data_IF_240044865382
#
_entry.id   IF_240044865382
#
_cell.length_a   1.000
_cell.length_b   1.000
_cell.length_c   1.000
_cell.angle_alpha   90.00
_cell.angle_beta   90.00
_cell.angle_gamma   90.00
#
_symmetry.space_group_name_H-M   'P 1'
#
loop_
_entity.id
_entity.type
_entity.pdbx_description
1 polymer ?
#
# COMPACT_ATOMS: atom_id res chain seq x y z
N UNK A 1 -8.93 -39.73 -9.99
CA UNK A 1 -9.06 -38.37 -10.55
C UNK A 1 -7.39 -38.01 -10.68
N UNK A 2 -6.97 -37.55 -11.99
CA UNK A 2 -5.81 -37.80 -12.24
C UNK A 2 -5.53 -36.21 -11.67
N UNK A 3 -3.86 -36.55 -10.28
CA UNK A 3 -3.51 -35.30 -9.72
C UNK A 3 -3.38 -33.87 -10.29
N UNK A 4 -2.85 -34.19 -11.76
CA UNK A 4 -2.91 -32.70 -13.13
C UNK A 4 -4.45 -32.20 -12.89
N UNK A 5 -5.48 -33.05 -13.67
CA UNK A 5 -6.78 -32.64 -13.29
C UNK A 5 -7.23 -31.72 -12.13
N UNK A 6 -7.01 -32.34 -11.09
CA UNK A 6 -7.23 -32.38 -9.92
C UNK A 6 -6.65 -30.63 -9.63
N UNK A 7 -5.32 -30.53 -10.19
CA UNK A 7 -4.95 -29.11 -10.10
C UNK A 7 -5.12 -28.06 -10.25
N UNK A 8 -5.85 -28.58 -11.62
CA UNK A 8 -6.10 -27.66 -12.72
C UNK A 8 -7.65 -27.25 -12.59
N UNK A 9 -8.07 -28.03 -11.47
CA UNK A 9 -10.20 -27.65 -11.17
C UNK A 9 -9.94 -26.61 -10.19
N UNK A 10 -9.39 -27.21 -9.04
CA UNK A 10 -8.94 -26.88 -7.53
C UNK A 10 -9.51 -25.63 -7.45
N UNK A 11 -10.30 -24.78 -6.40
CA UNK A 11 -10.52 -23.37 -6.32
C UNK A 11 -9.38 -23.17 -5.16
N UNK A 12 -8.82 -22.02 -5.97
CA UNK A 12 -7.17 -21.96 -4.79
C UNK A 12 -7.83 -20.59 -4.61
N UNK A 13 -9.15 -19.89 -4.56
CA UNK A 13 -9.39 -18.45 -4.34
C UNK A 13 -9.03 -17.84 -2.92
N UNK A 14 -9.09 -19.01 -1.83
CA UNK A 14 -9.32 -18.99 -0.64
C UNK A 14 -7.12 -18.66 -0.57
N UNK A 15 -7.11 -19.56 -1.18
CA UNK A 15 -5.54 -20.14 -1.06
C UNK A 15 -4.48 -18.97 -1.43
N UNK A 16 -5.27 -18.01 -2.58
CA UNK A 16 -4.53 -16.60 -3.22
C UNK A 16 -4.82 -16.20 -2.44
N UNK A 17 -5.73 -15.61 -1.46
CA UNK A 17 -5.62 -14.56 -0.65
C UNK A 17 -4.80 -14.74 0.31
N UNK A 18 -4.96 -16.08 1.30
CA UNK A 18 -4.16 -16.29 1.85
C UNK A 18 -2.34 -15.96 1.71
N UNK A 19 -1.83 -16.92 0.38
CA UNK A 19 -0.61 -15.79 0.11
C UNK A 19 -0.51 -14.52 0.08
N UNK A 20 -1.23 -13.68 -0.38
CA UNK A 20 -1.39 -12.46 -0.39
C UNK A 20 -1.22 -11.67 0.68
N UNK A 21 -2.13 -12.09 1.88
CA UNK A 21 -1.68 -11.62 3.22
C UNK A 21 -0.90 -11.76 3.96
N UNK A 22 0.10 -13.29 3.89
CA UNK A 22 1.08 -13.53 4.16
C UNK A 22 2.40 -12.29 3.69
N UNK A 23 2.30 -12.38 2.37
CA UNK A 23 3.26 -11.34 1.64
C UNK A 23 3.49 -9.76 2.32
N UNK A 24 1.97 -9.61 2.28
CA UNK A 24 1.44 -8.25 2.75
C UNK A 24 2.43 -7.68 4.30
N UNK A 25 1.89 -9.15 5.21
CA UNK A 25 2.51 -9.46 6.71
C UNK A 25 3.62 -8.89 6.64
N UNK A 26 4.47 -10.01 5.75
CA UNK A 26 5.91 -10.03 5.83
C UNK A 26 6.55 -8.64 5.39
N UNK A 27 6.14 -8.06 4.51
CA UNK A 27 6.33 -6.45 4.03
C UNK A 27 6.12 -5.46 5.21
N UNK A 28 5.36 -5.59 5.70
CA UNK A 28 4.70 -4.66 6.95
C UNK A 28 6.05 -5.05 7.93
N UNK A 29 6.35 -6.68 8.33
CA UNK A 29 7.64 -6.84 9.31
C UNK A 29 8.55 -6.04 9.18
N UNK A 30 9.09 -6.36 7.60
CA UNK A 30 10.21 -5.71 7.02
C UNK A 30 10.39 -3.61 6.95
N UNK A 31 8.73 -3.22 6.89
CA UNK A 31 8.83 -1.95 7.23
C UNK A 31 9.31 -1.75 8.62
N UNK A 32 8.72 -2.49 9.39
CA UNK A 32 9.06 -2.21 10.82
C UNK A 32 10.49 -2.17 11.61
N UNK A 33 11.07 -3.15 10.95
CA UNK A 33 12.91 -3.43 11.02
C UNK A 33 13.34 -2.23 10.94
N UNK A 34 12.90 -1.14 9.50
CA UNK A 34 13.91 -0.04 8.75
C UNK A 34 13.15 0.75 8.97
N UNK A 35 11.99 1.11 9.39
CA UNK A 35 11.31 2.37 9.07
C UNK A 35 10.99 2.81 11.22
N UNK A 36 10.86 1.28 11.60
CA UNK A 36 10.58 1.29 13.74
C UNK A 36 9.33 1.76 13.37
N UNK A 37 8.85 1.39 14.48
CA UNK A 37 7.83 1.52 14.92
C UNK A 37 7.14 2.88 15.65
N UNK A 38 8.05 3.90 15.86
CA UNK A 38 8.42 4.43 16.82
C UNK A 38 8.18 4.69 18.32
N UNK A 39 8.35 5.26 19.37
CA UNK A 39 8.04 5.06 20.77
C UNK A 39 7.03 4.72 21.16
N UNK A 40 6.70 3.87 22.25
CA UNK A 40 5.87 3.18 22.78
C UNK A 40 4.56 4.13 23.61
N UNK A 41 3.42 3.67 22.84
CA UNK A 41 2.56 4.66 23.28
C UNK A 41 2.37 5.19 25.07
N UNK A 42 1.98 6.76 25.55
CA UNK A 42 2.04 6.66 26.76
C UNK A 42 3.62 6.97 28.00
N UNK A 43 4.60 6.83 26.57
CA UNK A 43 6.32 7.27 27.18
C UNK A 43 6.31 9.27 26.62
N UNK A 44 7.41 9.96 27.54
CA UNK A 44 7.49 10.70 27.46
C UNK A 44 7.39 11.24 25.65
N UNK A 45 8.64 10.23 25.20
CA UNK A 45 9.03 10.19 24.15
C UNK A 45 7.83 10.11 22.94
N UNK A 46 7.30 9.58 23.10
CA UNK A 46 5.78 9.35 22.37
C UNK A 46 5.01 10.23 22.22
N UNK A 47 4.86 10.76 23.77
CA UNK A 47 3.94 12.19 24.08
C UNK A 47 4.49 13.45 23.20
N UNK A 48 6.13 14.00 23.11
CA UNK A 48 6.11 14.50 22.25
C UNK A 48 6.63 14.43 21.20
N UNK A 49 6.17 13.22 20.69
CA UNK A 49 5.89 13.20 19.12
C UNK A 49 4.76 13.22 18.52
N UNK A 50 3.50 13.24 19.55
CA UNK A 50 2.55 13.57 19.28
C UNK A 50 2.16 15.08 18.67
N UNK A 51 2.59 15.78 19.01
CA UNK A 51 2.62 17.40 19.17
C UNK A 51 3.49 17.87 17.31
N UNK A 52 4.23 17.11 16.72
CA UNK A 52 4.90 16.74 15.52
C UNK A 52 3.83 16.08 14.47
N UNK A 53 4.70 16.27 13.49
CA UNK A 53 4.28 15.32 11.99
C UNK A 53 4.58 14.44 11.98
N UNK A 54 5.68 13.72 12.48
CA UNK A 54 6.52 12.82 12.79
C UNK A 54 5.87 10.87 12.70
N UNK A 55 4.69 10.91 13.49
CA UNK A 55 3.90 9.85 13.45
C UNK A 55 3.38 9.71 12.13
N UNK A 56 3.08 10.53 11.85
CA UNK A 56 2.25 10.59 9.97
C UNK A 56 2.99 10.01 8.85
N UNK A 57 4.24 10.87 9.11
CA UNK A 57 5.63 10.60 8.00
C UNK A 57 5.91 9.45 8.27
N UNK A 58 5.86 8.89 9.39
CA UNK A 58 6.11 7.56 9.87
C UNK A 58 5.40 6.59 9.31
N UNK A 59 4.06 6.40 8.99
CA UNK A 59 3.14 5.54 8.74
C UNK A 59 3.02 5.26 7.46
N UNK A 60 3.83 7.17 6.48
CA UNK A 60 3.77 7.24 4.76
C UNK A 60 5.07 6.34 4.66
N UNK A 61 5.71 6.33 5.47
CA UNK A 61 7.20 5.94 5.04
C UNK A 61 7.25 4.77 5.17
N UNK A 62 6.28 3.96 5.88
CA UNK A 62 5.93 2.04 6.51
C UNK A 62 5.34 1.82 5.00
N UNK A 63 4.59 2.59 4.53
CA UNK A 63 3.37 2.35 3.71
C UNK A 63 4.22 2.21 1.85
N UNK A 64 4.97 3.21 2.07
CA UNK A 64 5.69 3.31 0.45
C UNK A 64 7.11 2.36 0.95
N UNK A 65 7.66 1.66 2.30
CA UNK A 65 8.75 0.86 1.58
C UNK A 65 7.79 -0.71 1.44
N UNK A 66 6.68 -1.26 2.31
CA UNK A 66 6.17 -2.26 2.28
C UNK A 66 5.19 -2.23 1.00
N UNK A 67 5.18 -1.07 0.10
CA UNK A 67 4.86 -1.33 -1.25
C UNK A 67 5.94 -1.26 -2.52
N UNK A 68 7.15 -1.16 -1.95
CA UNK A 68 8.77 -1.80 -2.46
C UNK A 68 8.76 -3.13 -2.21
N UNK A 69 8.66 -3.51 -1.48
CA UNK A 69 8.79 -5.03 -0.82
C UNK A 69 8.14 -5.92 -1.73
N UNK A 70 6.82 -5.33 -1.65
CA UNK A 70 5.67 -6.02 -2.70
C UNK A 70 5.48 -6.55 -4.13
N UNK A 71 6.18 -4.98 -4.25
CA UNK A 71 6.30 -5.30 -5.99
C UNK A 71 7.52 -5.98 -6.22
N UNK A 72 8.76 -5.86 -5.63
CA UNK A 72 10.17 -6.26 -5.92
C UNK A 72 9.68 -8.24 -5.68
N UNK A 73 8.74 -8.35 -4.86
CA UNK A 73 7.98 -9.84 -4.77
C UNK A 73 7.12 -10.05 -5.84
N UNK A 74 7.18 -9.67 -6.86
CA UNK A 74 5.76 -9.79 -7.76
C UNK A 74 4.81 -9.32 -7.64
N UNK A 75 4.30 -8.26 -6.75
CA UNK A 75 2.94 -8.41 -6.31
C UNK A 75 2.54 -7.27 -6.77
N UNK A 76 0.92 -7.06 -6.85
CA UNK A 76 0.63 -6.02 -8.11
C UNK A 76 0.17 -4.89 -6.93
N UNK A 77 0.48 -4.63 -5.28
CA UNK A 77 0.30 -3.91 -4.53
C UNK A 77 -0.91 -2.87 -4.41
N UNK A 78 -2.26 -2.86 -5.26
CA UNK A 78 -3.31 -2.27 -5.23
C UNK A 78 -3.71 -1.85 -3.99
N UNK A 79 -3.51 -2.60 -2.91
CA UNK A 79 -4.26 -2.39 -1.49
C UNK A 79 -3.79 -1.23 -0.75
N UNK A 80 -1.69 -1.26 -0.96
CA UNK A 80 -1.26 -0.38 0.14
C UNK A 80 -1.12 0.41 -1.17
N UNK A 81 -1.46 0.76 -2.65
CA UNK A 81 -1.63 2.18 -3.47
C UNK A 81 -2.64 2.65 -2.61
N UNK A 82 -3.89 2.50 -2.47
CA UNK A 82 -5.28 2.78 -1.74
C UNK A 82 -5.20 3.06 -0.52
N UNK A 83 -3.78 2.49 0.49
CA UNK A 83 -3.56 3.43 1.85
C UNK A 83 -2.84 4.21 1.63
N UNK A 84 -1.95 4.51 0.57
CA UNK A 84 -1.02 5.46 0.28
C UNK A 84 -1.86 6.80 -0.43
N UNK A 85 -2.60 6.48 -1.14
CA UNK A 85 -3.78 7.71 -1.55
C UNK A 85 -4.62 8.13 -0.36
N UNK A 86 -5.35 7.25 0.63
CA UNK A 86 -5.39 7.83 1.61
C UNK A 86 -5.29 8.92 2.86
N UNK A 87 -3.62 8.51 2.47
CA UNK A 87 -2.52 8.86 3.35
C UNK A 87 -2.12 10.26 2.74
N UNK A 88 -2.44 10.63 2.02
CA UNK A 88 -2.65 11.99 1.10
C UNK A 88 -0.69 11.70 0.16
N UNK A 89 -1.04 10.76 -0.39
CA UNK A 89 0.55 10.70 -1.00
C UNK A 89 -0.05 10.27 -3.12
N UNK A 90 0.76 11.48 -3.15
CA UNK A 90 0.65 11.92 -4.45
C UNK A 90 1.27 10.65 -5.64
N UNK A 91 0.59 10.38 -6.67
CA UNK A 91 0.70 9.56 -7.98
C UNK A 91 2.59 10.05 -7.85
N UNK A 92 3.36 11.13 -7.53
CA UNK A 92 4.46 11.14 -7.95
C UNK A 92 5.22 10.56 -7.01
N UNK A 93 4.94 10.69 -5.23
CA UNK A 93 5.69 10.04 -4.34
C UNK A 93 5.57 8.52 -4.23
N UNK A 94 4.18 8.30 -5.41
CA UNK A 94 4.15 6.73 -5.25
C UNK A 94 5.28 6.47 -6.23
N UNK A 95 5.24 6.60 -7.56
CA UNK A 95 5.82 6.32 -8.61
C UNK A 95 7.33 6.26 -8.26
N UNK A 96 7.76 7.35 -7.58
CA UNK A 96 8.90 7.85 -7.02
C UNK A 96 9.70 6.48 -6.28
N UNK A 97 9.03 6.24 -5.05
CA UNK A 97 9.13 5.05 -4.53
C UNK A 97 9.34 3.69 -5.08
N UNK A 98 8.66 3.30 -6.19
CA UNK A 98 8.79 2.32 -6.90
C UNK A 98 10.13 2.11 -8.09
N UNK A 99 10.58 3.39 -7.97
CA UNK A 99 11.35 3.45 -9.18
C UNK A 99 10.63 3.85 -10.54
N UNK A 100 9.26 4.64 -10.78
CA UNK A 100 8.20 4.89 -11.60
C UNK A 100 7.95 5.97 -11.94
N UNK A 101 7.94 6.55 -13.14
CA UNK A 101 7.43 8.07 -13.21
C UNK A 101 5.78 8.01 -12.97
N UNK A 102 5.39 9.06 -12.69
CA UNK A 102 4.27 9.77 -11.98
C UNK A 102 2.99 8.84 -13.21
N UNK A 103 3.27 9.58 -14.23
CA UNK A 103 2.10 8.69 -15.73
C UNK A 103 2.08 7.35 -15.17
N UNK A 104 3.25 6.73 -15.25
CA UNK A 104 2.73 5.06 -15.00
C UNK A 104 2.44 4.65 -14.15
N UNK A 105 2.54 5.58 -12.82
CA UNK A 105 2.48 4.84 -11.23
C UNK A 105 0.47 4.80 -11.81
N UNK A 106 0.20 5.95 -12.16
CA UNK A 106 -1.13 6.78 -12.54
C UNK A 106 -1.91 5.58 -13.69
N UNK A 107 -1.19 5.15 -14.96
CA UNK A 107 -2.01 4.19 -15.54
C UNK A 107 -1.95 2.80 -14.92
N UNK A 108 -0.93 2.45 -14.10
CA UNK A 108 -0.90 1.12 -13.86
C UNK A 108 -2.43 0.89 -12.24
N UNK A 109 -2.11 1.58 -11.91
CA UNK A 109 -3.47 1.86 -10.51
C UNK A 109 -4.24 3.03 -10.23
N UNK A 110 -4.19 4.12 -10.93
CA UNK A 110 -5.42 5.22 -10.80
C UNK A 110 -6.77 4.75 -11.25
N UNK A 111 -7.00 4.15 -12.06
CA UNK A 111 -8.58 3.60 -12.61
C UNK A 111 -9.09 2.71 -11.55
N UNK A 112 -7.91 1.77 -10.90
CA UNK A 112 -8.29 0.89 -9.72
C UNK A 112 -8.42 1.27 -8.37
N UNK A 113 -7.70 2.55 -8.08
CA UNK A 113 -7.49 3.09 -6.89
C UNK A 113 -8.98 4.02 -7.27
N UNK A 114 -8.81 4.66 -7.95
CA UNK A 114 -10.55 5.26 -8.35
C UNK A 114 -11.55 4.34 -7.77
N UNK A 115 -11.76 3.45 -8.51
CA UNK A 115 -13.36 2.27 -8.35
C UNK A 115 -13.13 1.89 -7.05
N UNK A 116 -12.26 1.81 -6.24
CA UNK A 116 -12.20 1.66 -4.56
C UNK A 116 -12.48 3.04 -4.20
N UNK A 117 -11.85 4.31 -4.23
CA UNK A 117 -11.57 4.85 -3.08
C UNK A 117 -13.59 6.30 -3.88
N UNK A 118 -13.74 5.76 -5.34
CA UNK A 118 -15.22 6.59 -5.77
C UNK A 118 -16.04 5.62 -6.25
N UNK A 119 -16.63 4.69 -5.53
CA UNK A 119 -17.08 3.58 -6.08
C UNK A 119 -18.89 4.09 -6.89
N UNK A 120 -19.13 5.34 -6.32
CA UNK A 120 -20.66 5.54 -6.50
C UNK A 120 -19.94 6.86 -7.49
N UNK A 121 -19.09 7.19 -8.05
CA UNK A 121 -18.55 8.66 -8.83
C UNK A 121 -19.25 10.19 -8.10
N UNK A 122 -19.24 9.82 -6.69
CA UNK A 122 -19.18 11.49 -6.37
C UNK A 122 -17.89 12.34 -5.90
N UNK A 123 -16.84 11.62 -6.21
CA UNK A 123 -15.52 12.11 -5.90
C UNK A 123 -14.75 11.11 -5.18
N UNK A 124 -13.58 11.43 -4.93
CA UNK A 124 -12.45 10.75 -4.25
C UNK A 124 -12.70 11.53 -2.97
N UNK A 125 -12.20 11.09 -1.60
CA UNK A 125 -12.13 11.76 -0.76
C UNK A 125 -11.06 13.38 -0.90
N UNK A 126 -11.51 13.81 0.06
CA UNK A 126 -10.62 15.32 0.19
C UNK A 126 -9.18 15.04 0.28
N UNK A 127 -8.79 14.18 1.26
CA UNK A 127 -7.35 13.91 1.61
C UNK A 127 -6.29 12.87 0.30
N UNK A 128 -7.50 12.82 -0.72
CA UNK A 128 -6.41 12.14 -1.75
C UNK A 128 -6.49 13.38 -2.72
N UNK A 129 -5.05 12.95 -2.96
CA UNK A 129 -4.60 14.58 -3.53
C UNK A 129 -5.52 14.55 -5.13
N UNK A 130 -5.73 15.43 -5.81
CA UNK A 130 -6.31 15.88 -7.01
C UNK A 130 -4.89 15.87 -7.77
N UNK A 131 -3.80 14.57 -7.98
CA UNK A 131 -2.76 14.58 -8.79
C UNK A 131 -2.44 13.68 -9.81
N UNK A 132 -3.43 13.20 -10.58
CA UNK A 132 -3.93 13.18 -11.58
C UNK A 132 -3.11 13.77 -12.99
N UNK A 133 -2.29 12.92 -13.65
CA UNK A 133 -1.87 13.56 -14.84
C UNK A 133 -2.89 13.67 -15.77
N UNK A 134 -2.36 14.82 -16.95
CA UNK A 134 -3.30 16.02 -18.22
C UNK A 134 -3.20 14.83 -19.16
#
# INVERSE_FOLDING_TARGET
>A
MDPIELAAEADITAATRAVVTAAATEAGRIADEIIGTGPLPGTPEWEAEQSTNLPARRSLAWHLLSLRVQLAAGLDGIETVVVLRVQGATWAIIGQAVGMSRQSAHERWGARAAAILDPVGDGQPDIVPNDSPA
#
